data_IF_659819793273
#
_entry.id   IF_659819793273
#
_cell.length_a   1.000
_cell.length_b   1.000
_cell.length_c   1.000
_cell.angle_alpha   90.00
_cell.angle_beta   90.00
_cell.angle_gamma   90.00
#
_symmetry.space_group_name_H-M   'P 1'
#
loop_
_entity.id
_entity.type
_entity.pdbx_description
1 polymer ?
#
# COMPACT_ATOMS: atom_id res chain seq x y z
N UNK A 1 -11.37 -10.54 13.81
CA UNK A 1 -9.90 -9.83 13.62
C UNK A 1 -8.77 -10.24 12.41
N UNK A 2 -8.60 -9.49 11.57
CA UNK A 2 -7.25 -10.45 10.44
C UNK A 2 -6.20 -9.16 10.17
N UNK A 3 -5.30 -9.19 10.46
CA UNK A 3 -4.73 -8.04 10.07
C UNK A 3 -3.19 -8.61 9.08
N UNK A 4 -3.18 -7.73 8.01
CA UNK A 4 -2.00 -7.59 7.21
C UNK A 4 -1.31 -6.45 7.17
N UNK A 5 -0.05 -6.50 7.96
CA UNK A 5 0.68 -5.18 8.63
C UNK A 5 2.13 -5.18 7.71
N UNK A 6 2.05 -5.78 6.25
CA UNK A 6 3.12 -5.28 5.19
C UNK A 6 2.43 -6.02 3.84
N UNK A 7 1.42 -5.66 3.36
CA UNK A 7 1.18 -5.67 2.34
C UNK A 7 1.58 -4.53 1.20
N UNK A 8 1.92 -4.62 0.25
CA UNK A 8 2.31 -3.94 -1.32
C UNK A 8 0.94 -3.95 -2.73
N UNK A 9 0.11 -2.90 -1.85
CA UNK A 9 -1.02 -3.18 -2.76
C UNK A 9 -0.89 -2.50 -3.98
N UNK A 10 0.22 -1.61 -3.97
CA UNK A 10 0.79 -1.21 -5.18
C UNK A 10 1.38 -1.34 -6.77
N UNK A 11 1.55 -2.61 -5.79
CA UNK A 11 2.27 -3.50 -6.97
C UNK A 11 1.36 -4.90 -7.60
N UNK A 12 -0.19 -5.09 -7.31
CA UNK A 12 -0.94 -5.67 -7.88
C UNK A 12 -1.13 -5.28 -9.29
N UNK A 13 -1.44 -6.71 -10.08
CA UNK A 13 -2.00 -5.85 -11.65
C UNK A 13 -3.15 -4.83 -11.40
N UNK A 14 -3.85 -5.14 -10.61
CA UNK A 14 -5.36 -4.47 -10.34
C UNK A 14 -5.69 -4.02 -9.18
N UNK A 15 -5.01 -3.22 -8.08
CA UNK A 15 -4.83 -2.56 -7.13
C UNK A 15 -6.19 -2.30 -6.32
N UNK A 16 -7.27 -1.94 -7.54
CA UNK A 16 -8.39 -1.32 -7.08
C UNK A 16 -9.49 -3.00 -6.03
N UNK A 17 -9.55 -3.64 -7.25
CA UNK A 17 -9.89 -4.98 -6.99
C UNK A 17 -9.59 -5.60 -5.55
N UNK A 18 -7.85 -5.55 -5.38
CA UNK A 18 -7.50 -6.19 -3.99
C UNK A 18 -8.13 -5.19 -2.91
N UNK A 19 -8.14 -3.78 -2.94
CA UNK A 19 -8.55 -2.89 -1.74
C UNK A 19 -10.18 -3.31 -2.04
N UNK A 20 -10.98 -3.30 -2.85
CA UNK A 20 -12.18 -3.68 -2.36
C UNK A 20 -12.64 -5.33 -1.81
N UNK A 21 -11.63 -6.07 -2.51
CA UNK A 21 -11.83 -7.24 -1.86
C UNK A 21 -11.74 -7.16 -0.14
N UNK A 22 -10.38 -6.40 0.40
CA UNK A 22 -10.00 -6.16 1.51
C UNK A 22 -10.57 -5.67 2.46
N UNK A 23 -11.51 -4.48 2.28
CA UNK A 23 -12.30 -3.81 2.70
C UNK A 23 -14.08 -4.93 2.64
N UNK A 24 -13.91 -5.48 1.76
CA UNK A 24 -15.21 -6.30 1.90
C UNK A 24 -15.19 -7.59 2.97
N UNK A 25 -14.35 -8.10 2.78
CA UNK A 25 -13.15 -8.91 3.95
C UNK A 25 -13.14 -8.40 5.29
N UNK A 26 -13.53 -7.01 6.06
CA UNK A 26 -12.91 -6.48 6.92
C UNK A 26 -11.25 -6.81 7.34
N UNK A 27 -11.02 -6.78 6.44
CA UNK A 27 -9.22 -6.67 6.96
C UNK A 27 -8.38 -5.41 7.04
N UNK A 28 -7.77 -5.41 7.97
CA UNK A 28 -6.96 -4.47 8.26
C UNK A 28 -5.72 -4.84 7.40
N UNK A 29 -5.15 -3.20 6.85
CA UNK A 29 -3.91 -3.72 5.96
C UNK A 29 -2.91 -2.38 6.21
N UNK A 30 -1.79 -2.51 5.97
CA UNK A 30 -0.81 -1.82 6.10
C UNK A 30 -0.44 -1.39 4.88
N UNK A 31 -0.77 -1.06 3.56
CA UNK A 31 -0.30 -0.72 2.71
C UNK A 31 1.19 -0.42 2.25
N UNK A 32 2.56 -0.89 2.43
CA UNK A 32 3.24 -0.51 2.13
C UNK A 32 4.14 0.33 0.58
N UNK A 33 4.70 1.02 0.76
CA UNK A 33 5.33 1.84 -0.48
C UNK A 33 6.49 1.34 -1.05
N UNK A 34 7.05 0.85 -1.69
CA UNK A 34 8.52 0.65 -2.29
C UNK A 34 9.65 1.73 -2.10
N UNK A 35 8.97 3.37 -2.91
CA UNK A 35 9.56 4.31 -2.98
C UNK A 35 9.19 5.44 -2.04
N UNK A 36 9.34 6.74 -1.90
CA UNK A 36 8.84 7.98 -0.86
C UNK A 36 7.87 7.99 -2.09
N UNK A 37 8.42 8.28 -3.85
CA UNK A 37 7.37 9.04 -5.00
C UNK A 37 5.98 8.25 -4.70
N UNK A 38 5.93 7.02 -4.61
CA UNK A 38 4.72 6.25 -4.70
C UNK A 38 3.39 6.69 -3.64
N UNK A 39 3.98 7.03 -2.25
CA UNK A 39 3.24 7.04 -1.14
C UNK A 39 2.32 8.24 -1.72
N UNK A 40 1.96 9.02 -2.66
CA UNK A 40 0.82 9.83 -2.57
C UNK A 40 -0.01 9.42 -3.49
N UNK A 41 0.20 8.47 -4.29
CA UNK A 41 -1.11 7.78 -5.38
C UNK A 41 -1.00 6.38 -4.64
N UNK A 42 -0.43 5.62 -4.14
CA UNK A 42 -0.90 4.83 -3.18
C UNK A 42 -1.96 4.99 -1.88
N UNK A 43 -1.48 5.97 -1.16
CA UNK A 43 -2.75 6.96 -0.43
C UNK A 43 -3.80 6.93 -1.09
N UNK A 44 -3.95 7.32 -2.36
CA UNK A 44 -4.81 8.02 -3.06
C UNK A 44 -6.00 7.07 -3.36
N UNK A 45 -5.28 5.42 -3.38
CA UNK A 45 -6.20 4.23 -4.00
C UNK A 45 -6.80 3.74 -2.67
N UNK A 46 -6.71 4.25 -1.17
CA UNK A 46 -7.14 3.52 -0.26
C UNK A 46 -7.99 4.71 0.17
N UNK A 47 -7.92 6.01 -0.16
CA UNK A 47 -8.66 6.84 0.47
C UNK A 47 -9.77 6.66 1.30
N UNK A 48 -11.08 5.94 0.29
CA UNK A 48 -12.41 5.48 0.87
C UNK A 48 -12.44 4.41 2.18
N UNK A 49 -11.22 3.90 2.11
CA UNK A 49 -11.01 2.69 3.47
C UNK A 49 -10.58 2.79 4.58
N UNK A 50 -11.16 2.74 5.47
CA UNK A 50 -11.04 3.02 6.81
C UNK A 50 -10.25 1.84 7.28
N UNK A 51 -9.88 0.96 6.86
CA UNK A 51 -8.70 -0.14 7.47
C UNK A 51 -7.46 -0.43 6.96
N UNK A 52 -7.52 0.11 5.81
CA UNK A 52 -6.68 0.19 5.35
C UNK A 52 -5.68 1.74 5.43
N UNK A 53 -4.28 1.35 5.93
CA UNK A 53 -3.71 2.50 5.86
C UNK A 53 -2.08 2.33 5.04
N UNK A 54 -1.71 3.61 4.47
CA UNK A 54 -0.29 3.60 3.67
C UNK A 54 0.50 4.23 4.82
N UNK A 55 1.71 3.32 4.40
CA UNK A 55 3.02 3.87 4.90
C UNK A 55 4.10 4.02 4.23
N UNK A 56 4.83 5.07 4.50
CA UNK A 56 5.59 5.79 3.71
C UNK A 56 7.23 4.67 3.51
N UNK A 57 7.49 4.41 2.33
CA UNK A 57 8.41 3.57 2.48
C UNK A 57 9.79 3.68 1.18
N UNK A 58 10.64 3.53 1.47
CA UNK A 58 12.11 3.61 0.69
C UNK A 58 12.53 2.32 1.27
N UNK A 59 12.32 1.41 0.17
CA UNK A 59 12.97 -0.49 0.13
C UNK A 59 14.15 -0.13 -0.03
N UNK A 60 15.35 -0.81 0.32
CA UNK A 60 16.79 -1.37 0.73
C UNK A 60 17.27 -1.42 -0.72
N UNK A 61 16.51 -2.19 -1.66
CA UNK A 61 16.63 -2.15 -3.14
C UNK A 61 16.77 -1.11 -3.71
N UNK A 62 16.27 0.06 -3.48
CA UNK A 62 16.14 1.43 -4.19
C UNK A 62 16.41 2.28 -3.70
N UNK A 63 16.93 2.12 -2.43
CA UNK A 63 17.93 3.22 -1.64
C UNK A 63 19.03 3.86 -2.30
N UNK A 64 19.90 2.76 -3.42
CA UNK A 64 21.05 2.99 -3.96
C UNK A 64 20.04 3.94 -5.23
N UNK A 65 19.28 4.44 -5.48
CA UNK A 65 18.93 5.03 -7.20
C UNK A 65 18.12 6.42 -6.13
N UNK A 66 18.05 6.81 -4.80
CA UNK A 66 17.98 8.01 -4.38
C UNK A 66 17.75 9.44 -4.97
N UNK A 67 19.35 8.87 -5.35
CA UNK A 67 19.84 10.58 -5.77
C UNK A 67 19.63 10.58 -7.26
N UNK A 68 19.43 9.79 -8.25
CA UNK A 68 19.07 9.94 -9.67
C UNK A 68 17.80 10.42 -9.47
#
# INVERSE_FOLDING_TARGET
MKFDMHCHLDLYKDPKDIIYQCDKKGLYVLSVTTTPNAYIGSNRLVSGCKRIKTALGLHPELAHLRHE
#
